data_IF_649425753293
#
_entry.id   IF_649425753293
#
_cell.length_a   1.000
_cell.length_b   1.000
_cell.length_c   1.000
_cell.angle_alpha   90.00
_cell.angle_beta   90.00
_cell.angle_gamma   90.00
#
_symmetry.space_group_name_H-M   'P 1'
#
loop_
_entity.id
_entity.type
_entity.pdbx_description
1 polymer ?
#
# COMPACT_ATOMS: atom_id res chain seq x y z
N UNK A 1 17.45 -33.04 -1.77
CA UNK A 1 16.06 -32.58 -2.42
C UNK A 1 15.53 -34.08 -2.52
N UNK A 2 14.11 -34.50 -2.34
CA UNK A 2 13.67 -35.93 -2.53
C UNK A 2 14.06 -36.33 -3.99
N UNK A 3 14.14 -37.47 -4.58
CA UNK A 3 13.77 -37.71 -5.85
C UNK A 3 12.06 -37.56 -6.23
N UNK A 4 12.33 -36.92 -7.47
CA UNK A 4 11.12 -36.51 -7.99
C UNK A 4 10.24 -37.63 -8.72
N UNK A 5 10.69 -38.94 -8.71
CA UNK A 5 10.09 -39.96 -9.28
C UNK A 5 8.76 -40.67 -8.22
N UNK A 6 8.91 -40.18 -7.05
CA UNK A 6 7.95 -40.77 -5.76
C UNK A 6 6.90 -39.77 -5.58
N UNK A 7 6.65 -38.70 -5.43
CA UNK A 7 6.08 -37.15 -5.35
C UNK A 7 4.46 -37.38 -6.02
N UNK A 8 3.45 -37.51 -5.16
CA UNK A 8 2.11 -37.25 -5.90
C UNK A 8 2.59 -36.05 -6.61
N UNK A 9 1.39 -36.40 -7.86
CA UNK A 9 1.40 -34.94 -8.76
C UNK A 9 0.83 -33.96 -8.47
N UNK A 10 0.32 -34.02 -7.02
CA UNK A 10 -0.38 -32.31 -6.49
C UNK A 10 1.15 -32.26 -5.48
N UNK A 11 1.87 -32.75 -4.83
CA UNK A 11 3.09 -32.23 -4.45
C UNK A 11 4.36 -31.61 -5.26
N UNK A 12 4.17 -32.30 -6.54
CA UNK A 12 5.32 -32.32 -7.44
C UNK A 12 4.45 -30.76 -8.06
N UNK A 13 3.47 -30.13 -8.05
CA UNK A 13 2.72 -28.80 -8.48
C UNK A 13 3.44 -28.09 -7.85
N UNK A 14 2.95 -28.04 -6.51
CA UNK A 14 3.37 -27.17 -5.51
C UNK A 14 4.67 -27.29 -5.21
N UNK A 15 5.47 -27.98 -5.05
CA UNK A 15 7.06 -27.71 -5.43
C UNK A 15 7.57 -26.80 -6.48
N UNK A 16 6.98 -27.24 -7.49
CA UNK A 16 7.48 -26.45 -8.84
C UNK A 16 7.02 -24.67 -8.86
N UNK A 17 5.28 -24.47 -8.15
CA UNK A 17 5.64 -23.79 -8.30
C UNK A 17 5.98 -22.69 -6.86
N UNK A 18 6.58 -23.54 -5.63
CA UNK A 18 7.05 -23.10 -5.04
C UNK A 18 8.55 -22.38 -4.77
N UNK A 19 9.05 -22.95 -6.03
CA UNK A 19 10.32 -22.78 -6.56
C UNK A 19 10.41 -21.32 -7.27
N UNK A 20 9.74 -21.03 -7.71
CA UNK A 20 9.44 -19.24 -7.99
C UNK A 20 8.82 -18.61 -6.91
N UNK A 21 8.81 -19.05 -5.46
CA UNK A 21 8.65 -17.90 -4.58
C UNK A 21 9.18 -18.58 -3.06
N UNK A 22 10.41 -18.40 -3.24
CA UNK A 22 11.34 -19.40 -2.08
C UNK A 22 11.11 -18.92 -1.04
N UNK A 23 10.84 -17.37 -0.51
CA UNK A 23 10.69 -16.20 0.50
C UNK A 23 9.57 -15.63 0.54
N UNK A 24 8.48 -16.54 0.45
CA UNK A 24 7.17 -16.33 0.35
C UNK A 24 6.66 -17.54 0.86
N UNK A 25 5.87 -17.41 2.02
CA UNK A 25 4.45 -18.93 2.16
C UNK A 25 3.90 -19.03 1.51
N UNK A 26 3.70 -20.24 1.13
CA UNK A 26 2.67 -20.54 -0.48
C UNK A 26 1.49 -20.71 0.16
N UNK A 27 0.41 -20.13 0.36
CA UNK A 27 -0.89 -20.76 0.48
C UNK A 27 -1.77 -21.14 -0.49
N UNK A 28 -1.82 -22.19 -0.60
CA UNK A 28 -1.95 -23.32 -1.73
C UNK A 28 -3.53 -23.65 -1.87
N UNK A 29 -4.29 -23.38 -2.69
CA UNK A 29 -5.93 -23.29 -2.61
C UNK A 29 -6.16 -25.11 -3.06
N UNK A 30 -6.33 -25.42 -1.69
CA UNK A 30 -7.40 -26.86 -2.16
C UNK A 30 -8.62 -27.37 -1.35
N UNK A 31 -9.36 -27.39 -2.17
CA UNK A 31 -11.26 -27.30 -2.23
C UNK A 31 -11.45 -26.40 -1.40
N UNK A 32 -11.78 -25.92 -0.15
CA UNK A 32 -11.89 -25.10 0.82
C UNK A 32 -10.96 -24.48 1.73
N UNK A 33 -9.67 -25.02 1.35
CA UNK A 33 -8.61 -24.36 2.48
C UNK A 33 -7.45 -23.93 1.19
N UNK A 34 -6.87 -23.07 2.17
CA UNK A 34 -5.29 -23.09 1.73
C UNK A 34 -4.21 -23.52 2.35
N UNK A 35 -3.80 -24.39 1.76
CA UNK A 35 -2.76 -25.71 2.34
C UNK A 35 -1.37 -24.90 2.41
N UNK A 36 -0.42 -25.50 3.35
CA UNK A 36 0.82 -24.89 3.12
C UNK A 36 1.53 -26.31 3.62
N UNK A 37 2.79 -26.66 3.29
CA UNK A 37 3.65 -28.07 2.90
C UNK A 37 5.35 -27.66 3.70
N UNK A 38 5.71 -28.63 3.83
CA UNK A 38 6.93 -28.41 4.24
C UNK A 38 7.07 -27.22 5.37
N UNK A 39 8.40 -26.45 5.36
CA UNK A 39 9.07 -25.65 6.29
C UNK A 39 7.54 -24.65 6.17
N UNK A 40 7.40 -24.21 5.25
CA UNK A 40 5.73 -23.33 5.01
C UNK A 40 4.89 -23.20 6.38
N UNK A 41 5.10 -25.15 6.41
CA UNK A 41 3.49 -25.54 7.39
C UNK A 41 4.36 -25.11 8.55
N UNK A 42 5.26 -25.58 9.15
CA UNK A 42 6.06 -25.68 10.36
C UNK A 42 6.38 -24.03 10.35
N UNK A 43 6.89 -23.07 9.70
CA UNK A 43 6.91 -22.00 10.23
C UNK A 43 4.93 -21.25 10.67
N UNK A 44 4.33 -21.70 9.63
CA UNK A 44 2.88 -21.04 9.83
C UNK A 44 2.25 -21.50 11.05
N UNK A 45 2.44 -22.79 10.90
CA UNK A 45 1.55 -23.56 12.27
C UNK A 45 1.83 -22.50 13.46
N UNK A 46 3.22 -22.26 13.55
CA UNK A 46 3.59 -21.64 14.95
C UNK A 46 3.32 -19.93 15.13
N UNK A 47 3.24 -19.43 13.80
CA UNK A 47 2.71 -17.93 13.97
C UNK A 47 1.36 -17.67 13.97
N UNK A 48 0.77 -18.83 12.77
CA UNK A 48 -0.83 -18.92 12.79
C UNK A 48 -1.40 -19.38 14.45
N UNK A 49 -0.30 -19.83 15.05
CA UNK A 49 -1.37 -21.24 16.15
C UNK A 49 -2.20 -21.97 16.13
N UNK A 50 -2.02 -22.65 14.63
CA UNK A 50 -3.16 -23.77 14.13
C UNK A 50 -2.04 -25.21 14.06
N UNK A 51 -2.95 -26.14 13.86
CA UNK A 51 -2.71 -27.11 14.48
C UNK A 51 -1.39 -27.76 13.02
N UNK A 52 -0.55 -28.08 13.25
CA UNK A 52 0.68 -29.09 12.18
C UNK A 52 0.69 -30.18 12.48
N UNK A 53 0.32 -31.15 10.88
CA UNK A 53 -0.09 -32.25 10.85
C UNK A 53 0.50 -32.93 9.70
N UNK A 54 0.38 -33.91 9.28
CA UNK A 54 1.14 -34.88 8.16
C UNK A 54 0.27 -35.43 7.16
N UNK A 55 0.78 -35.26 6.03
CA UNK A 55 0.50 -35.59 4.62
C UNK A 55 0.37 -36.99 4.03
N UNK A 56 -0.16 -37.76 3.81
CA UNK A 56 0.78 -39.59 3.79
C UNK A 56 1.14 -39.81 4.34
N UNK A 57 0.73 -40.07 5.88
CA UNK A 57 1.10 -41.56 7.11
C UNK A 57 1.74 -42.44 6.60
N UNK A 58 1.39 -42.69 5.59
CA UNK A 58 1.81 -44.30 5.29
C UNK A 58 3.12 -44.19 4.17
N UNK A 59 3.92 -43.16 3.50
CA UNK A 59 4.81 -42.71 3.35
C UNK A 59 6.44 -42.93 4.02
N UNK A 60 7.27 -43.69 3.71
CA UNK A 60 8.54 -43.46 4.66
C UNK A 60 8.96 -42.11 4.91
N UNK A 61 8.49 -40.78 4.10
CA UNK A 61 9.16 -39.91 4.83
C UNK A 61 7.39 -38.46 4.53
N UNK A 62 7.17 -38.63 5.95
CA UNK A 62 5.35 -38.26 6.10
C UNK A 62 5.62 -36.04 6.16
N UNK A 63 5.05 -35.42 5.13
CA UNK A 63 4.75 -34.49 5.01
C UNK A 63 3.94 -33.06 5.39
N UNK A 64 4.94 -32.35 6.15
CA UNK A 64 4.76 -31.60 7.37
C UNK A 64 3.20 -30.51 6.37
N UNK A 65 2.25 -30.31 7.25
CA UNK A 65 0.87 -29.68 6.62
C UNK A 65 0.36 -28.53 7.52
N UNK A 66 0.01 -27.42 7.18
CA UNK A 66 -0.76 -27.10 7.95
C UNK A 66 -2.10 -26.29 7.37
N UNK A 67 -3.33 -25.79 7.28
CA UNK A 67 -4.08 -25.14 6.52
C UNK A 67 -5.22 -24.29 7.51
N UNK A 68 -5.57 -23.44 6.66
CA UNK A 68 -6.56 -22.87 7.22
C UNK A 68 -7.73 -22.86 6.02
N UNK A 69 -9.11 -22.70 6.35
CA UNK A 69 -9.73 -22.24 5.66
C UNK A 69 -10.86 -20.87 4.53
N UNK A 70 -10.15 -21.29 3.52
CA UNK A 70 -10.48 -19.70 2.44
C UNK A 70 -10.96 -18.71 2.57
N UNK A 71 -12.72 -18.73 3.38
CA UNK A 71 -13.06 -17.43 3.56
C UNK A 71 -12.79 -17.05 5.24
N UNK A 72 -11.60 -17.47 5.63
CA UNK A 72 -10.88 -16.59 6.68
C UNK A 72 -9.59 -16.42 6.74
N UNK A 73 -8.74 -16.49 5.51
CA UNK A 73 -8.01 -16.02 4.94
C UNK A 73 -7.04 -14.91 5.34
N UNK A 74 -8.22 -13.96 5.30
CA UNK A 74 -7.68 -12.34 5.80
C UNK A 74 -7.40 -12.25 7.11
N UNK A 75 -8.26 -12.88 7.41
CA UNK A 75 -7.52 -12.93 9.54
C UNK A 75 -6.29 -13.82 9.78
N UNK A 76 -5.51 -14.04 8.74
CA UNK A 76 -4.37 -14.89 8.82
C UNK A 76 -2.88 -13.84 8.46
N UNK A 77 -3.61 -13.78 7.14
CA UNK A 77 -2.51 -13.17 6.58
C UNK A 77 -1.58 -11.46 7.56
N UNK A 78 -2.22 -11.25 8.01
CA UNK A 78 -1.63 -9.95 8.94
C UNK A 78 -0.72 -10.70 10.23
N UNK A 79 -1.19 -11.93 10.54
CA UNK A 79 -0.20 -12.11 11.39
C UNK A 79 1.33 -12.90 10.81
N UNK A 80 1.24 -13.06 9.82
CA UNK A 80 3.00 -13.63 9.10
C UNK A 80 2.80 -12.36 8.35
N UNK A 81 2.60 -10.82 7.89
CA UNK A 81 2.73 -10.12 7.67
C UNK A 81 3.89 -9.57 8.59
N UNK A 82 2.61 -9.38 9.89
CA UNK A 82 3.34 -8.84 11.42
C UNK A 82 4.89 -8.96 11.36
N UNK A 83 4.83 -10.67 11.63
CA UNK A 83 6.20 -11.22 11.54
C UNK A 83 7.56 -10.83 10.41
N UNK A 84 6.91 -10.89 9.33
CA UNK A 84 7.63 -9.98 8.02
C UNK A 84 7.62 -11.16 6.66
N UNK A 85 6.93 -12.05 6.89
CA UNK A 85 6.93 -13.41 5.72
C UNK A 85 6.05 -12.42 4.79
N UNK A 86 6.44 -12.94 3.44
CA UNK A 86 5.53 -12.76 2.71
C UNK A 86 4.82 -13.36 2.15
N UNK A 87 3.19 -13.40 1.75
CA UNK A 87 2.38 -14.65 1.69
C UNK A 87 1.85 -14.89 -0.20
N UNK A 88 2.44 -15.61 -0.66
CA UNK A 88 2.21 -15.71 -2.08
C UNK A 88 0.66 -17.06 -2.68
N UNK A 89 -0.56 -16.31 -2.78
CA UNK A 89 -1.80 -16.78 -3.13
C UNK A 89 -1.88 -17.67 -4.39
N UNK A 90 -1.91 -19.00 -4.34
CA UNK A 90 -2.17 -19.64 -5.32
C UNK A 90 -3.41 -20.16 -5.35
N UNK A 91 -4.38 -19.46 -6.20
CA UNK A 91 -5.50 -20.19 -6.82
C UNK A 91 -5.50 -21.35 -7.64
N UNK A 92 -7.00 -22.12 -7.98
CA UNK A 92 -7.10 -22.75 -9.26
C UNK A 92 -7.53 -22.07 -9.84
N UNK A 93 -6.65 -22.21 -11.17
CA UNK A 93 -7.15 -21.30 -12.92
C UNK A 93 -8.37 -21.81 -13.56
N UNK A 94 -8.41 -23.06 -13.46
CA UNK A 94 -9.21 -23.89 -14.24
C UNK A 94 -10.53 -24.98 -13.54
N UNK A 95 -11.63 -25.05 -14.15
CA UNK A 95 -12.86 -25.18 -13.31
C UNK A 95 -12.32 -26.95 -13.07
N UNK A 96 -12.64 -27.18 -11.91
CA UNK A 96 -12.03 -28.58 -11.69
C UNK A 96 -12.77 -29.56 -11.77
N UNK A 97 -14.55 -29.33 -12.37
CA UNK A 97 -15.14 -30.10 -13.63
C UNK A 97 -14.72 -30.63 -14.71
N UNK A 98 -14.36 -29.74 -15.53
CA UNK A 98 -13.24 -29.64 -16.55
C UNK A 98 -11.96 -29.86 -16.75
N UNK A 99 -11.62 -29.74 -15.85
CA UNK A 99 -9.86 -30.54 -15.61
C UNK A 99 -9.59 -31.99 -16.47
N UNK A 100 -8.47 -32.10 -16.69
CA UNK A 100 -8.17 -33.54 -17.11
C UNK A 100 -6.91 -33.54 -16.34
N UNK A 101 -6.65 -33.78 -14.88
CA UNK A 101 -5.61 -34.77 -14.07
C UNK A 101 -5.52 -33.60 -12.87
N UNK A 102 -5.02 -32.98 -12.60
CA UNK A 102 -4.27 -32.13 -11.65
C UNK A 102 -5.13 -31.10 -12.23
N UNK A 103 -5.99 -30.53 -11.12
CA UNK A 103 -6.24 -28.92 -11.50
C UNK A 103 -5.24 -27.92 -11.67
N UNK A 104 -4.64 -27.30 -12.43
CA UNK A 104 -3.69 -26.32 -12.88
C UNK A 104 -3.83 -25.02 -11.67
N UNK A 105 -2.70 -24.43 -11.20
CA UNK A 105 -2.98 -23.34 -10.35
C UNK A 105 -1.60 -22.64 -10.62
N UNK A 106 -2.08 -21.35 -9.87
CA UNK A 106 -1.16 -19.95 -10.18
C UNK A 106 -1.37 -18.97 -9.27
N UNK A 107 0.18 -18.31 -8.86
CA UNK A 107 0.01 -17.58 -7.82
C UNK A 107 -0.57 -16.32 -8.27
N UNK A 108 -1.78 -16.08 -8.12
CA UNK A 108 -2.42 -14.84 -8.71
C UNK A 108 -1.89 -13.30 -7.57
N UNK A 109 -1.53 -13.38 -6.61
CA UNK A 109 -1.11 -12.41 -5.73
C UNK A 109 0.02 -12.48 -4.53
N UNK A 110 0.99 -11.82 -4.56
CA UNK A 110 1.89 -11.90 -3.09
C UNK A 110 1.87 -10.73 -2.62
N UNK A 111 1.61 -11.21 -1.28
CA UNK A 111 1.21 -10.14 0.22
C UNK A 111 2.57 -9.35 1.00
N UNK A 112 2.72 -8.48 0.59
CA UNK A 112 4.01 -7.86 1.28
C UNK A 112 3.59 -7.00 2.35
N UNK A 113 4.36 -6.66 3.44
CA UNK A 113 4.43 -5.39 4.26
C UNK A 113 4.07 -4.16 3.67
N UNK A 114 4.79 -4.04 2.75
CA UNK A 114 4.60 -2.82 2.08
C UNK A 114 3.43 -2.62 0.49
N UNK A 115 2.79 -3.92 0.44
CA UNK A 115 1.91 -3.90 -0.66
C UNK A 115 0.71 -4.13 0.01
N UNK A 116 0.52 -4.06 1.05
CA UNK A 116 -1.17 -4.60 2.02
C UNK A 116 -2.27 -3.24 1.11
N UNK A 117 -3.35 -4.01 0.79
CA UNK A 117 -4.74 -3.51 0.39
C UNK A 117 -5.95 -3.41 1.21
N UNK A 118 -5.98 -4.81 1.77
CA UNK A 118 -7.06 -4.92 2.75
C UNK A 118 -7.44 -3.98 4.10
N UNK A 119 -8.85 -3.15 4.50
CA UNK A 119 -8.48 -2.30 5.02
C UNK A 119 -8.27 -2.84 6.12
N UNK A 120 -8.94 -4.16 6.57
CA UNK A 120 -8.71 -4.88 8.08
C UNK A 120 -7.24 -4.60 8.70
N UNK A 121 -6.04 -4.57 7.48
CA UNK A 121 -4.78 -5.00 7.57
C UNK A 121 -3.91 -3.54 7.91
N UNK A 122 -4.20 -2.86 7.45
CA UNK A 122 -3.87 -1.14 7.45
C UNK A 122 -4.71 -0.56 8.80
N UNK A 123 -3.48 0.17 9.54
CA UNK A 123 -4.68 1.35 10.22
C UNK A 123 -4.60 2.35 9.54
N UNK A 124 -5.90 2.70 9.75
CA UNK A 124 -7.01 3.85 8.93
C UNK A 124 -6.10 4.97 8.75
N UNK A 125 -5.34 5.47 9.81
CA UNK A 125 -4.78 6.62 9.80
C UNK A 125 -3.10 6.73 9.74
N UNK A 126 -2.94 5.71 9.10
CA UNK A 126 -1.10 5.14 8.54
C UNK A 126 -1.19 4.97 7.16
N UNK A 127 -0.04 6.02 6.45
CA UNK A 127 0.08 5.09 5.12
C UNK A 127 0.77 4.14 5.06
N UNK A 128 0.89 2.75 4.16
CA UNK A 128 1.47 1.90 3.89
C UNK A 128 2.92 2.06 3.06
N UNK A 129 3.87 2.98 3.51
CA UNK A 129 4.84 3.33 1.98
C UNK A 129 5.58 2.03 2.09
N UNK A 130 5.90 1.31 0.70
CA UNK A 130 6.70 0.79 0.34
C UNK A 130 7.84 2.08 -0.05
N UNK A 131 9.55 1.73 -0.36
CA UNK A 131 10.64 2.92 -0.80
C UNK A 131 11.59 1.84 -1.33
N UNK A 132 11.63 2.10 -2.67
CA UNK A 132 12.62 1.52 -3.31
C UNK A 132 14.00 2.81 -3.14
N UNK A 133 14.97 2.07 -3.09
CA UNK A 133 16.60 3.46 -3.23
C UNK A 133 17.45 2.63 -4.16
N UNK A 134 17.98 3.59 -4.95
CA UNK A 134 19.14 3.28 -5.91
C UNK A 134 20.03 4.10 -5.82
N UNK A 135 20.87 3.55 -5.62
CA UNK A 135 22.12 4.20 -5.26
C UNK A 135 23.43 4.83 -6.03
N UNK A 136 23.53 5.94 -6.68
CA UNK A 136 24.50 6.18 -7.97
C UNK A 136 25.72 6.72 -7.32
N UNK A 137 26.48 6.88 -8.21
CA UNK A 137 28.06 7.46 -7.86
C UNK A 137 27.67 8.63 -6.93
N UNK A 138 26.75 9.90 -7.58
CA UNK A 138 27.23 11.05 -6.70
C UNK A 138 25.73 11.42 -5.93
N UNK A 139 24.89 10.39 -5.98
CA UNK A 139 23.38 10.23 -5.38
C UNK A 139 22.59 9.44 -5.32
N UNK A 140 21.56 9.62 -4.63
CA UNK A 140 20.75 8.30 -4.28
C UNK A 140 19.35 8.52 -4.70
N UNK A 141 18.73 7.94 -6.09
CA UNK A 141 17.30 8.11 -6.36
C UNK A 141 16.75 7.33 -5.45
N UNK A 142 15.41 7.64 -5.35
CA UNK A 142 14.17 7.57 -4.37
C UNK A 142 13.10 7.05 -5.08
N UNK A 143 12.19 6.34 -4.71
CA UNK A 143 10.60 6.44 -4.59
C UNK A 143 9.88 6.03 -3.53
N UNK A 144 8.82 6.46 -3.34
CA UNK A 144 7.95 5.49 -2.47
C UNK A 144 6.60 5.74 -3.22
N UNK A 145 5.91 4.56 -2.47
CA UNK A 145 4.51 4.48 -2.74
C UNK A 145 3.34 4.07 -1.98
N UNK A 146 2.33 4.19 -1.85
CA UNK A 146 1.31 3.78 -0.61
C UNK A 146 0.14 3.16 -1.92
N UNK A 147 0.59 1.87 -2.11
CA UNK A 147 -0.12 1.03 -3.01
C UNK A 147 -1.72 0.94 -2.54
N UNK A 148 -2.37 1.24 -1.65
CA UNK A 148 -3.42 1.42 -0.92
C UNK A 148 -4.02 3.11 -1.11
N UNK A 149 -3.25 4.15 -1.41
CA UNK A 149 -3.98 5.55 -2.05
C UNK A 149 -3.72 5.88 -3.13
N UNK A 150 -2.48 5.38 -4.06
CA UNK A 150 -2.23 5.45 -5.45
C UNK A 150 -1.02 6.70 -5.29
N UNK A 151 -1.11 7.28 -3.62
CA UNK A 151 0.30 7.80 -3.50
C UNK A 151 1.79 7.77 -4.19
N UNK A 152 2.20 8.56 -5.10
CA UNK A 152 3.78 7.89 -5.75
C UNK A 152 4.48 9.04 -6.04
N UNK A 153 5.62 8.97 -5.43
CA UNK A 153 6.41 10.11 -4.96
C UNK A 153 8.03 9.43 -5.63
N UNK A 154 8.93 10.45 -5.84
CA UNK A 154 10.22 10.35 -6.37
C UNK A 154 10.91 11.74 -6.54
N UNK A 155 12.38 11.19 -5.75
CA UNK A 155 13.36 12.37 -5.98
C UNK A 155 14.85 11.93 -5.33
N UNK A 156 15.97 12.97 -5.41
CA UNK A 156 16.87 11.94 -5.35
C UNK A 156 17.66 13.24 -3.94
N UNK A 157 18.93 12.15 -3.40
CA UNK A 157 19.57 12.70 -1.98
C UNK A 157 20.83 12.66 -2.74
N UNK A 158 21.17 14.21 -2.80
CA UNK A 158 22.49 14.40 -3.67
C UNK A 158 23.54 14.60 -2.25
N UNK A 159 24.83 14.18 -2.55
CA UNK A 159 25.92 14.18 -1.89
C UNK A 159 27.52 13.93 -2.70
N UNK A 160 27.68 15.09 -2.48
CA UNK A 160 29.50 15.28 -2.32
C UNK A 160 29.20 16.66 -1.67
N UNK A 161 28.81 16.85 -0.60
CA UNK A 161 29.32 18.25 0.79
C UNK A 161 28.46 17.73 2.08
N UNK A 162 29.37 17.38 2.99
CA UNK A 162 29.61 17.61 4.55
C UNK A 162 28.46 16.62 5.22
N UNK A 163 27.53 15.74 4.89
CA UNK A 163 27.25 14.67 5.96
C UNK A 163 27.33 13.59 5.01
N UNK A 164 27.16 12.16 5.36
CA UNK A 164 27.31 11.13 5.13
C UNK A 164 26.14 11.00 4.39
N UNK A 165 26.19 10.08 3.04
CA UNK A 165 25.00 9.99 2.24
C UNK A 165 23.89 8.68 3.31
N UNK A 166 24.42 8.36 3.89
CA UNK A 166 23.59 7.26 5.16
C UNK A 166 22.98 8.31 5.58
N UNK A 167 23.27 9.23 6.17
CA UNK A 167 22.34 10.16 7.18
C UNK A 167 20.73 10.44 6.35
N UNK A 168 21.35 11.17 5.43
CA UNK A 168 19.96 11.55 4.26
C UNK A 168 19.13 10.51 3.98
N UNK A 169 19.45 9.44 3.87
CA UNK A 169 18.70 8.17 3.95
C UNK A 169 18.23 8.08 4.94
N UNK A 170 18.76 7.98 5.80
CA UNK A 170 18.08 7.30 7.63
C UNK A 170 16.83 8.39 8.05
N UNK A 171 17.75 10.01 7.60
CA UNK A 171 16.28 10.99 7.95
C UNK A 171 14.65 10.79 6.96
N UNK A 172 15.33 10.54 5.40
CA UNK A 172 14.19 10.09 4.77
C UNK A 172 13.80 8.93 5.30
N UNK A 173 14.12 8.04 5.50
CA UNK A 173 13.21 6.73 6.02
C UNK A 173 12.74 7.10 7.06
N UNK A 174 13.01 7.35 8.30
CA UNK A 174 12.52 8.35 8.89
C UNK A 174 11.08 8.97 9.00
N UNK A 175 11.10 10.18 8.44
CA UNK A 175 10.20 10.35 7.75
C UNK A 175 9.00 9.79 6.76
N UNK A 176 9.77 9.45 5.68
CA UNK A 176 9.04 8.63 5.50
C UNK A 176 7.80 7.16 6.21
N UNK A 177 8.82 6.31 7.00
CA UNK A 177 8.08 5.36 7.82
C UNK A 177 7.99 4.20 7.09
N UNK A 178 8.31 3.69 5.53
CA UNK A 178 8.03 2.53 4.91
C UNK A 178 8.02 1.62 5.52
N UNK A 179 7.18 0.65 5.55
CA UNK A 179 6.82 -1.12 5.85
C UNK A 179 7.89 -1.71 5.19
N UNK A 180 8.18 -1.46 3.79
CA UNK A 180 9.01 -2.08 3.11
C UNK A 180 9.94 -0.81 2.36
N UNK A 181 11.29 -1.72 2.40
CA UNK A 181 12.62 -1.16 1.60
C UNK A 181 13.03 -2.49 0.25
N UNK A 182 13.36 -1.63 -0.77
CA UNK A 182 13.71 -2.33 -2.01
C UNK A 182 15.07 -1.89 -2.27
N UNK A 183 15.63 -2.61 -2.35
CA UNK A 183 17.26 -2.66 -3.35
C UNK A 183 17.57 -3.38 -4.37
N UNK A 184 18.44 -2.83 -5.40
CA UNK A 184 19.35 -3.66 -6.20
C UNK A 184 20.00 -5.06 -5.26
N UNK A 185 19.66 -6.07 -6.05
CA UNK A 185 20.41 -7.54 -5.45
C UNK A 185 21.72 -7.57 -5.16
N UNK A 186 22.43 -7.25 -6.39
CA UNK A 186 23.93 -6.67 -6.21
C UNK A 186 24.71 -5.82 -5.35
N UNK A 187 23.77 -4.98 -4.56
CA UNK A 187 24.25 -3.83 -4.12
C UNK A 187 24.09 -4.63 -2.28
N UNK A 188 24.95 -4.54 -1.47
CA UNK A 188 24.86 -4.97 -0.15
C UNK A 188 24.25 -3.83 0.82
N UNK A 189 23.14 -3.97 1.66
CA UNK A 189 22.18 -3.03 2.20
C UNK A 189 23.10 -2.37 3.31
N UNK A 190 24.48 -2.05 3.07
CA UNK A 190 25.55 -1.14 3.93
C UNK A 190 25.21 0.43 4.27
N UNK A 191 23.99 0.73 2.97
CA UNK A 191 23.22 1.83 3.22
C UNK A 191 21.87 2.17 3.87
N UNK A 192 22.03 1.19 4.56
CA UNK A 192 20.83 1.39 6.03
C UNK A 192 21.35 0.57 7.00
N UNK A 193 21.82 1.89 7.89
CA UNK A 193 21.77 1.69 9.39
C UNK A 193 20.95 0.49 9.82
N UNK A 194 21.46 -1.10 10.76
CA UNK A 194 20.25 -1.78 11.02
C UNK A 194 19.39 -1.16 12.11
N UNK A 195 18.10 -1.70 11.91
CA UNK A 195 16.53 -1.24 12.17
C UNK A 195 17.01 -0.77 14.15
N UNK A 196 17.04 0.44 14.16
CA UNK A 196 16.95 0.83 15.72
C UNK A 196 16.04 0.76 16.53
N UNK A 197 15.29 0.08 16.01
CA UNK A 197 13.78 -0.10 16.94
C UNK A 197 12.76 0.63 16.58
N UNK A 198 13.04 1.77 16.41
CA UNK A 198 11.87 2.68 15.98
C UNK A 198 10.89 2.58 15.46
N UNK A 199 11.57 2.10 13.90
CA UNK A 199 10.95 2.01 13.03
C UNK A 199 11.16 0.23 12.30
N UNK A 200 9.89 -0.63 12.31
CA UNK A 200 9.94 -1.83 11.97
C UNK A 200 9.58 -1.93 9.80
N UNK A 201 10.69 -2.28 9.40
CA UNK A 201 10.61 -1.83 8.24
C UNK A 201 10.88 -3.47 7.34
N UNK A 202 10.89 -3.72 6.37
CA UNK A 202 11.45 -5.28 6.11
C UNK A 202 12.31 -4.86 4.63
N UNK A 203 13.50 -5.41 4.37
CA UNK A 203 14.33 -4.95 3.24
C UNK A 203 13.80 -6.43 2.37
N UNK A 204 13.97 -5.87 1.08
CA UNK A 204 13.75 -6.74 -0.02
C UNK A 204 14.53 -6.46 -1.11
N UNK A 205 15.40 -7.39 -1.97
CA UNK A 205 16.25 -7.77 -3.19
C UNK A 205 15.09 -7.97 -3.77
N UNK A 206 15.60 -6.87 -5.08
CA UNK A 206 14.98 -7.28 -6.41
C UNK A 206 15.93 -7.48 -7.14
N UNK A 207 15.80 -8.01 -8.46
CA UNK A 207 16.93 -8.22 -9.89
C UNK A 207 17.72 -6.54 -10.14
N UNK A 208 18.50 -6.67 -10.35
CA UNK A 208 19.65 -5.48 -10.74
C UNK A 208 18.89 -4.35 -12.10
N UNK A 209 18.95 -5.77 -12.91
CA UNK A 209 17.87 -5.55 -14.18
C UNK A 209 17.10 -4.85 -14.23
N UNK A 210 16.07 -4.65 -13.13
CA UNK A 210 15.04 -4.04 -13.06
C UNK A 210 15.18 -2.46 -12.87
N UNK A 211 16.32 -2.54 -12.07
CA UNK A 211 16.89 -1.25 -12.14
C UNK A 211 17.93 -0.06 -12.85
N UNK A 212 18.15 -1.65 -13.62
CA UNK A 212 18.61 -0.50 -15.19
C UNK A 212 17.75 0.79 -15.80
N UNK A 213 18.62 1.80 -16.03
CA UNK A 213 17.57 2.99 -16.90
C UNK A 213 16.83 2.83 -17.68
N UNK A 214 17.14 1.40 -18.87
CA UNK A 214 16.34 1.23 -20.00
C UNK A 214 14.92 0.77 -19.52
N UNK A 215 15.07 -0.16 -18.52
CA UNK A 215 13.95 -0.64 -18.16
C UNK A 215 13.01 -0.23 -17.40
N UNK A 216 14.00 0.99 -16.26
CA UNK A 216 12.86 1.60 -15.16
C UNK A 216 12.49 2.69 -15.96
N UNK A 217 12.72 2.91 -16.83
CA UNK A 217 12.44 4.26 -17.81
C UNK A 217 11.34 4.20 -18.57
N UNK A 218 11.52 2.61 -19.13
CA UNK A 218 10.21 2.02 -20.27
C UNK A 218 9.13 1.92 -19.53
N UNK A 219 8.95 1.56 -18.03
CA UNK A 219 7.68 0.88 -17.30
C UNK A 219 7.68 2.27 -16.98
N UNK A 220 8.60 3.26 -16.05
CA UNK A 220 7.94 4.42 -15.68
C UNK A 220 7.10 4.81 -16.69
N UNK A 221 7.10 5.36 -17.88
CA UNK A 221 6.84 5.96 -19.00
C UNK A 221 5.18 5.11 -18.90
N UNK A 222 5.62 3.75 -19.27
CA UNK A 222 4.55 3.18 -19.45
C UNK A 222 3.08 3.61 -18.67
N UNK A 223 3.50 3.24 -17.24
CA UNK A 223 2.76 3.94 -16.11
C UNK A 223 1.81 4.99 -15.83
N UNK A 224 2.98 6.34 -16.11
CA UNK A 224 2.28 7.51 -16.32
C UNK A 224 2.39 8.23 -17.20
N UNK A 225 0.72 8.58 -17.39
CA UNK A 225 0.65 9.60 -18.59
C UNK A 225 1.59 10.26 -19.20
N UNK A 226 1.57 11.02 -20.15
CA UNK A 226 2.70 12.03 -20.72
C UNK A 226 2.07 13.63 -20.23
N UNK A 227 0.38 13.57 -19.67
CA UNK A 227 -0.40 14.85 -19.55
C UNK A 227 -0.32 15.16 -17.81
N UNK A 228 0.78 14.15 -17.76
CA UNK A 228 1.18 14.89 -16.32
C UNK A 228 1.75 15.85 -16.12
N UNK A 229 1.20 17.10 -15.71
CA UNK A 229 2.27 18.29 -15.86
C UNK A 229 3.30 18.56 -14.57
N UNK A 230 3.65 17.16 -13.96
CA UNK A 230 4.70 16.67 -13.05
C UNK A 230 6.23 15.93 -13.75
N UNK A 231 6.10 15.69 -15.06
CA UNK A 231 6.93 15.14 -16.01
C UNK A 231 7.57 15.98 -15.94
N UNK A 232 7.47 17.23 -16.30
CA UNK A 232 8.60 18.37 -16.44
C UNK A 232 9.40 18.97 -15.43
N UNK A 233 8.74 18.35 -13.98
CA UNK A 233 10.02 18.22 -13.41
C UNK A 233 11.14 17.25 -12.70
N UNK A 234 10.60 16.42 -12.83
CA UNK A 234 11.42 15.11 -13.19
C UNK A 234 12.93 15.12 -13.82
N UNK A 235 14.06 15.46 -13.03
CA UNK A 235 15.08 14.80 -14.26
C UNK A 235 15.08 13.54 -14.82
N UNK A 236 14.20 13.33 -15.43
CA UNK A 236 14.40 11.79 -16.41
C UNK A 236 15.29 11.22 -16.81
N UNK A 237 16.57 11.80 -16.97
CA UNK A 237 17.61 11.49 -16.42
C UNK A 237 18.80 10.88 -14.98
N UNK A 238 17.69 11.38 -13.94
CA UNK A 238 18.58 10.79 -12.84
C UNK A 238 18.20 9.65 -12.30
N UNK A 239 19.11 9.32 -11.02
CA UNK A 239 18.96 8.30 -10.68
C UNK A 239 17.67 7.70 -9.64
N UNK A 240 16.79 8.60 -9.74
CA UNK A 240 15.50 8.30 -9.07
C UNK A 240 14.48 8.00 -10.09
N UNK A 241 14.58 7.83 -11.33
CA UNK A 241 13.60 6.77 -12.31
C UNK A 241 14.43 5.36 -12.57
N UNK A 242 15.29 4.99 -12.03
CA UNK A 242 16.11 3.75 -11.31
C UNK A 242 15.38 3.29 -10.60
N UNK A 243 14.47 3.91 -9.36
CA UNK A 243 14.12 3.48 -8.05
C UNK A 243 12.61 3.41 -8.56
N UNK A 244 12.14 4.68 -9.15
CA UNK A 244 10.96 4.63 -9.71
C UNK A 244 10.24 3.22 -10.61
N UNK A 245 10.64 3.01 -11.68
CA UNK A 245 11.23 1.87 -12.28
C UNK A 245 10.78 0.79 -11.53
N UNK A 246 11.62 0.19 -11.00
CA UNK A 246 11.97 -0.73 -9.91
C UNK A 246 11.22 -1.13 -9.09
N UNK A 247 10.71 -0.21 -8.47
CA UNK A 247 9.56 0.26 -7.42
C UNK A 247 8.57 -0.43 -8.18
N UNK A 248 7.96 0.20 -9.48
CA UNK A 248 6.79 -0.40 -10.28
C UNK A 248 6.72 -1.30 -10.48
N UNK A 249 7.66 -2.01 -10.92
CA UNK A 249 8.21 -3.03 -11.29
C UNK A 249 7.55 -4.32 -10.10
N UNK A 250 7.89 -3.96 -9.15
CA UNK A 250 8.25 -4.68 -8.07
C UNK A 250 6.56 -5.00 -7.91
N UNK A 251 6.08 -3.68 -7.29
CA UNK A 251 4.91 -3.76 -7.07
C UNK A 251 3.69 -4.48 -8.48
N UNK A 252 3.90 -4.37 -9.36
CA UNK A 252 3.41 -5.49 -10.92
C UNK A 252 3.74 -7.01 -10.52
N UNK A 253 4.74 -7.22 -10.30
CA UNK A 253 4.84 -8.98 -9.72
C UNK A 253 4.27 -9.37 -8.97
N UNK A 254 4.25 -8.31 -7.66
CA UNK A 254 3.60 -8.54 -6.42
C UNK A 254 2.09 -8.54 -6.52
N UNK A 255 1.45 -7.74 -7.17
CA UNK A 255 -0.17 -7.30 -7.39
C UNK A 255 -0.95 -8.26 -8.71
N UNK A 256 0.55 -8.43 -9.64
CA UNK A 256 -0.04 -9.42 -10.57
C UNK A 256 -1.78 -8.33 -11.30
N UNK A 257 -1.61 -7.38 -11.46
CA UNK A 257 -2.64 -6.54 -12.24
C UNK A 257 -2.30 -5.20 -12.71
N UNK A 258 -2.63 -4.64 -13.42
CA UNK A 258 -2.27 -3.24 -13.97
C UNK A 258 -2.65 -2.12 -12.58
N UNK A 259 -1.57 -1.56 -12.16
CA UNK A 259 -1.79 -0.19 -10.85
C UNK A 259 -2.25 0.81 -11.59
N UNK A 260 -3.60 1.02 -11.76
CA UNK A 260 -4.09 2.10 -12.58
C UNK A 260 -4.87 2.95 -11.55
N UNK A 261 -4.66 2.60 -9.95
CA UNK A 261 -4.10 3.84 -9.40
C UNK A 261 -3.28 4.76 -9.34
N UNK A 262 -2.08 4.44 -9.64
CA UNK A 262 -1.34 4.86 -9.25
C UNK A 262 -0.89 6.07 -11.15
N UNK A 263 -1.81 7.14 -11.05
CA UNK A 263 -1.41 7.76 -12.33
C UNK A 263 -1.06 8.98 -12.97
N UNK A 264 -0.25 9.29 -11.32
CA UNK A 264 0.54 10.23 -11.36
C UNK A 264 2.01 10.35 -10.55
N UNK A 265 3.15 10.84 -10.72
CA UNK A 265 4.00 11.11 -9.64
C UNK A 265 4.21 12.29 -9.10
N UNK A 266 4.85 12.70 -8.13
CA UNK A 266 4.86 13.92 -7.56
C UNK A 266 6.40 13.78 -7.20
N UNK A 267 7.23 15.02 -7.32
CA UNK A 267 8.47 15.34 -7.47
C UNK A 267 8.68 15.58 -5.91
N UNK A 268 9.26 14.85 -4.98
CA UNK A 268 9.78 14.92 -3.85
C UNK A 268 11.06 15.68 -3.56
N UNK A 269 10.93 16.85 -3.15
CA UNK A 269 12.49 17.63 -3.01
C UNK A 269 12.36 17.55 -1.68
N UNK A 270 13.83 17.01 -0.72
CA UNK A 270 14.30 16.69 0.52
C UNK A 270 14.23 18.17 1.21
N UNK A 271 14.75 19.16 0.00
CA UNK A 271 15.03 20.69 0.84
C UNK A 271 13.97 21.40 1.14
N UNK A 272 13.21 21.26 0.80
CA UNK A 272 11.52 22.19 0.57
C UNK A 272 10.60 21.45 2.12
N UNK A 273 11.42 20.32 2.81
CA UNK A 273 11.21 20.32 4.62
C UNK A 273 12.33 20.14 5.22
N UNK A 274 11.75 20.43 6.71
CA UNK A 274 12.50 20.50 7.97
C UNK A 274 12.73 19.13 8.13
N UNK A 275 14.57 19.13 8.11
CA UNK A 275 14.94 17.87 8.40
C UNK A 275 14.65 17.21 10.40
N UNK A 276 13.51 16.17 9.72
CA UNK A 276 13.35 15.44 11.45
C UNK A 276 13.62 14.04 11.54
N UNK A 277 15.19 14.11 11.69
CA UNK A 277 14.92 12.91 12.02
C UNK A 277 14.66 11.90 12.88
N UNK A 278 15.11 10.98 13.24
CA UNK A 278 14.12 9.72 13.78
C UNK A 278 14.57 10.05 15.71
N UNK A 279 15.46 10.76 16.18
CA UNK A 279 15.68 10.66 17.24
C UNK A 279 15.20 12.49 17.32
N UNK A 280 14.82 13.20 17.10
CA UNK A 280 14.15 13.80 17.35
C UNK A 280 12.37 13.86 16.76
N UNK A 281 12.43 12.87 15.98
CA UNK A 281 10.57 12.14 16.43
C UNK A 281 10.78 11.39 17.33
N UNK A 282 10.88 10.67 18.04
CA UNK A 282 11.19 9.92 18.99
C UNK A 282 11.03 11.10 20.27
N UNK A 283 11.98 12.17 20.76
CA UNK A 283 11.99 13.02 21.91
C UNK A 283 11.06 13.89 21.67
N UNK A 284 10.38 14.06 20.49
CA UNK A 284 8.94 14.99 20.66
C UNK A 284 7.75 13.80 20.53
N UNK A 285 7.76 13.03 20.43
CA UNK A 285 6.94 12.11 20.48
C UNK A 285 5.66 12.64 19.11
N UNK A 286 6.59 13.03 18.35
CA UNK A 286 5.29 13.22 17.47
C UNK A 286 4.29 12.41 16.83
N UNK A 287 4.48 10.80 16.54
CA UNK A 287 3.72 10.39 16.01
C UNK A 287 3.61 8.96 16.50
N UNK A 288 4.81 8.66 17.01
CA UNK A 288 4.74 7.30 18.20
C UNK A 288 5.57 7.91 19.57
N UNK A 289 4.88 7.21 20.78
CA UNK A 289 5.45 7.33 21.94
C UNK A 289 6.56 6.86 22.23
N UNK A 290 7.52 7.31 23.05
CA UNK A 290 8.90 6.66 23.77
C UNK A 290 8.44 5.54 24.98
N UNK A 291 7.50 5.29 24.83
CA UNK A 291 7.59 4.40 26.46
C UNK A 291 6.31 3.12 25.48
N UNK A 292 7.21 2.11 25.38
CA UNK A 292 6.16 0.73 25.09
C UNK A 292 5.01 0.99 25.41
N UNK A 293 3.43 1.28 25.25
CA UNK A 293 2.69 0.35 25.92
C UNK A 293 1.53 1.30 26.14
N UNK A 294 2.07 2.66 25.88
CA UNK A 294 1.21 3.75 25.93
C UNK A 294 0.84 4.49 24.67
N UNK A 295 -0.67 4.64 24.66
CA UNK A 295 -1.02 4.83 22.97
C UNK A 295 -1.52 5.77 23.08
N UNK A 296 -1.35 6.69 24.39
CA UNK A 296 -1.68 8.36 24.19
C UNK A 296 -0.86 9.62 24.81
N UNK A 297 -0.74 10.28 23.89
CA UNK A 297 0.54 11.77 24.05
C UNK A 297 1.49 12.03 23.38
N UNK A 298 0.76 11.14 22.20
CA UNK A 298 1.58 12.17 20.99
C UNK A 298 1.02 13.40 20.50
N UNK A 299 2.14 14.22 19.70
CA UNK A 299 1.53 15.66 18.88
C UNK A 299 0.17 15.08 18.26
N UNK A 300 0.80 14.03 17.20
CA UNK A 300 -0.57 13.52 15.91
C UNK A 300 -1.64 12.82 16.78
N UNK A 301 -2.02 12.46 18.52
CA UNK A 301 -2.98 12.44 19.40
C UNK A 301 -3.76 13.07 19.66
N UNK A 302 -3.09 14.63 19.99
CA UNK A 302 -3.54 15.57 20.57
C UNK A 302 -4.14 16.37 18.90
N UNK A 303 -3.41 16.24 18.00
CA UNK A 303 -3.93 17.41 16.99
C UNK A 303 -4.79 16.51 16.16
N UNK A 304 -4.94 14.91 16.14
CA UNK A 304 -5.99 14.90 15.77
C UNK A 304 -7.03 14.63 15.31
N UNK A 305 -7.92 15.69 14.87
CA UNK A 305 -9.40 15.61 15.32
C UNK A 305 -10.32 15.57 13.81
N UNK A 306 -9.46 15.31 13.04
CA UNK A 306 -10.09 14.62 11.22
C UNK A 306 -11.42 14.33 11.31
N UNK A 307 -12.30 14.38 10.57
CA UNK A 307 -12.90 13.52 10.17
C UNK A 307 -13.04 12.42 9.79
N UNK A 308 -12.30 12.19 8.27
CA UNK A 308 -11.88 11.52 7.62
C UNK A 308 -9.91 10.45 7.97
N UNK A 309 -10.24 9.10 7.63
CA UNK A 309 -9.30 8.95 7.60
C UNK A 309 -7.81 9.39 6.55
N UNK A 310 -7.90 9.41 5.84
CA UNK A 310 -7.57 9.87 4.60
C UNK A 310 -6.69 11.67 5.30
N UNK A 311 -7.79 12.28 5.64
CA UNK A 311 -7.36 13.49 6.45
C UNK A 311 -6.36 13.32 7.62
N UNK A 312 -6.54 12.36 8.39
CA UNK A 312 -6.08 11.87 9.81
C UNK A 312 -4.73 11.52 9.11
N UNK A 313 -4.56 10.40 8.28
CA UNK A 313 -2.87 10.40 6.91
C UNK A 313 -2.44 11.50 6.49
N UNK A 314 -2.86 12.41 5.88
CA UNK A 314 -2.65 13.79 5.32
C UNK A 314 -1.90 14.73 6.61
N UNK A 315 -3.03 14.63 7.94
CA UNK A 315 -2.53 15.50 8.82
C UNK A 315 -1.02 14.62 9.15
N UNK A 316 -0.68 13.79 9.37
CA UNK A 316 0.86 13.18 10.04
C UNK A 316 1.59 13.47 9.08
N UNK A 317 1.47 13.20 7.59
CA UNK A 317 2.45 13.57 6.40
C UNK A 317 2.37 14.70 7.11
N UNK A 318 1.76 15.69 7.27
CA UNK A 318 2.31 16.99 7.37
C UNK A 318 3.09 17.66 9.18
N UNK A 319 2.93 16.56 9.84
CA UNK A 319 3.26 16.71 11.20
C UNK A 319 4.94 16.08 11.03
N UNK A 320 5.52 15.15 9.75
CA UNK A 320 6.87 14.70 9.48
C UNK A 320 7.27 15.19 8.32
N UNK A 321 7.00 15.98 8.14
CA UNK A 321 6.91 16.81 7.13
C UNK A 321 6.60 18.43 6.92
N UNK A 322 7.29 19.29 7.70
CA UNK A 322 7.18 20.54 7.99
C UNK A 322 7.69 21.07 7.09
N UNK A 323 6.96 22.31 6.22
CA UNK A 323 7.13 23.26 4.98
C UNK A 323 8.26 24.20 5.79
N UNK A 324 9.35 24.34 4.74
CA UNK A 324 9.94 25.37 4.98
C UNK A 324 10.09 26.51 3.96
N UNK A 325 9.09 26.61 2.91
CA UNK A 325 8.53 27.74 2.01
C UNK A 325 7.33 28.65 2.78
N UNK A 326 7.66 29.87 2.95
CA UNK A 326 6.70 30.68 3.53
C UNK A 326 5.59 31.12 2.77
N UNK A 327 5.83 31.20 1.46
CA UNK A 327 4.20 31.05 0.71
C UNK A 327 3.28 30.37 1.12
N UNK A 328 3.88 28.57 0.86
CA UNK A 328 2.56 27.33 1.42
C UNK A 328 1.99 27.49 2.73
N UNK A 329 3.28 27.92 3.64
CA UNK A 329 2.74 28.29 5.14
C UNK A 329 1.83 28.59 4.73
N UNK A 330 1.69 30.26 4.43
CA UNK A 330 0.42 31.27 4.59
C UNK A 330 -0.92 31.04 3.64
N UNK A 331 0.12 29.84 2.53
CA UNK A 331 -1.34 29.21 2.10
C UNK A 331 -1.93 28.41 2.94
N UNK A 332 -1.54 27.64 3.55
CA UNK A 332 -2.26 26.72 4.38
C UNK A 332 -3.01 27.85 6.00
N UNK A 333 -2.01 28.57 6.06
CA UNK A 333 -2.74 29.39 7.23
C UNK A 333 -4.09 30.19 7.28
N UNK A 334 -3.95 30.82 5.91
CA UNK A 334 -5.34 31.45 5.17
C UNK A 334 -6.01 31.07 5.56
N UNK A 335 -6.22 29.57 4.69
CA UNK A 335 -7.66 28.26 4.52
C UNK A 335 -7.85 27.90 6.27
N UNK A 336 -7.08 27.90 7.18
CA UNK A 336 -7.34 27.89 8.51
C UNK A 336 -8.12 29.22 9.36
N UNK A 337 -7.82 30.12 9.10
CA UNK A 337 -8.09 31.42 9.47
C UNK A 337 -9.78 31.64 8.94
N UNK A 338 -9.66 31.15 7.72
CA UNK A 338 -11.34 31.72 7.14
C UNK A 338 -12.23 30.73 7.44
N UNK A 339 -12.06 29.14 7.82
CA UNK A 339 -12.76 28.31 7.89
C UNK A 339 -12.48 28.50 9.70
N UNK A 340 -11.51 28.57 10.41
CA UNK A 340 -12.10 29.21 11.93
C UNK A 340 -13.14 29.87 12.13
N UNK A 341 -13.09 31.23 11.57
CA UNK A 341 -14.19 32.26 11.28
C UNK A 341 -15.71 31.76 11.01
N UNK A 342 -15.57 31.65 9.95
CA UNK A 342 -17.13 30.58 9.17
C UNK A 342 -17.14 29.07 10.29
N UNK A 343 -17.59 29.35 11.68
CA UNK A 343 -18.25 28.44 12.53
C UNK A 343 -19.21 27.27 12.03
N UNK A 344 -20.20 28.27 11.94
CA UNK A 344 -21.92 27.32 11.30
C UNK A 344 -21.42 26.69 9.57
N UNK A 345 -20.90 26.50 9.02
CA UNK A 345 -19.83 26.02 7.80
C UNK A 345 -18.98 25.58 8.22
N UNK A 346 -18.19 25.47 8.99
CA UNK A 346 -17.57 24.55 9.77
C UNK A 346 -17.59 23.06 10.46
N UNK A 347 -18.79 23.74 10.96
CA UNK A 347 -19.64 22.46 11.70
C UNK A 347 -20.64 21.73 11.23
N UNK A 348 -20.91 21.94 9.38
CA UNK A 348 -21.43 21.70 9.01
C UNK A 348 -20.71 20.33 7.59
N UNK A 349 -19.64 21.61 7.44
CA UNK A 349 -18.66 20.88 7.02
C UNK A 349 -17.62 19.29 7.55
N UNK A 350 -17.71 19.74 8.87
CA UNK A 350 -17.30 18.46 9.39
C UNK A 350 -18.29 17.47 9.75
N UNK A 351 -19.65 17.37 9.51
CA UNK A 351 -20.92 16.56 9.68
C UNK A 351 -20.91 15.88 8.18
N UNK A 352 -20.37 16.06 7.03
CA UNK A 352 -20.67 16.01 6.13
C UNK A 352 -19.38 15.31 5.29
N UNK A 353 -18.22 15.67 6.02
CA UNK A 353 -16.60 15.04 5.74
C UNK A 353 -16.65 13.51 7.17
N UNK A 354 -17.66 13.44 8.05
CA UNK A 354 -17.79 12.47 9.25
C UNK A 354 -18.27 11.39 8.26
N UNK A 355 -19.15 11.83 7.75
CA UNK A 355 -20.42 10.75 6.61
C UNK A 355 -19.07 9.92 5.38
N UNK A 356 -18.64 10.69 5.05
CA UNK A 356 -17.28 10.29 4.06
C UNK A 356 -16.35 9.15 4.70
N UNK A 357 -16.57 7.86 4.28
CA UNK A 357 -15.23 6.68 4.65
C UNK A 357 -14.40 7.07 4.01
N UNK A 358 -13.21 6.02 4.15
CA UNK A 358 -11.82 5.90 2.99
C UNK A 358 -11.75 6.08 1.76
N UNK A 359 -12.75 6.96 1.09
CA UNK A 359 -12.48 7.13 -0.40
C UNK A 359 -11.70 6.71 -0.95
N UNK A 360 -9.62 7.08 -0.75
CA UNK A 360 -8.95 7.04 -1.21
C UNK A 360 -8.50 5.37 -1.79
N UNK A 361 -8.48 4.96 -0.81
CA UNK A 361 -8.37 2.74 -0.50
C UNK A 361 -9.66 2.69 -1.27
N UNK A 362 -10.86 2.73 -0.93
CA UNK A 362 -12.19 2.30 -1.63
C UNK A 362 -11.70 2.42 -3.40
N UNK A 363 -11.12 3.52 -3.82
CA UNK A 363 -11.03 3.98 -5.71
C UNK A 363 -10.03 3.05 -5.58
N UNK A 364 -8.80 2.83 -4.70
CA UNK A 364 -7.67 1.69 -5.28
C UNK A 364 -7.78 0.22 -5.10
N UNK A 365 -9.13 -0.28 -4.54
CA UNK A 365 -9.17 -1.58 -4.25
C UNK A 365 -10.31 -1.61 -5.58
N UNK A 366 -11.41 -0.73 -6.08
CA UNK A 366 -11.88 -0.75 -6.96
C UNK A 366 -11.17 -1.04 -8.34
N UNK A 367 -10.01 -0.01 -8.52
CA UNK A 367 -9.16 -0.20 -9.66
C UNK A 367 -8.31 -1.31 -9.64
N UNK A 368 -7.73 -1.64 -8.37
CA UNK A 368 -7.21 -2.83 -8.67
C UNK A 368 -7.75 -4.46 -8.33
N UNK A 369 -9.28 -3.89 -8.99
CA UNK A 369 -10.01 -5.43 -8.95
C UNK A 369 -10.35 -6.09 -8.29
N UNK A 370 -9.83 -5.23 -6.65
CA UNK A 370 -9.77 -6.37 -5.26
C UNK A 370 -11.25 -5.83 -4.80
N UNK A 371 -12.12 -5.10 -5.00
CA UNK A 371 -13.17 -4.42 -4.46
C UNK A 371 -14.14 -5.99 -4.27
N UNK A 372 -15.10 -5.60 -3.36
CA UNK A 372 -16.40 -5.95 -3.62
C UNK A 372 -17.87 -4.87 -3.34
N UNK A 373 -18.81 -5.66 -3.73
CA UNK A 373 -20.09 -4.99 -3.76
C UNK A 373 -20.24 -3.68 -2.63
N UNK A 374 -19.67 -3.82 -1.42
CA UNK A 374 -20.13 -2.83 -0.01
C UNK A 374 -18.77 -1.97 -0.68
N UNK A 375 -18.04 -1.98 -1.12
CA UNK A 375 -16.88 -0.92 -1.58
C UNK A 375 -17.55 -0.29 -2.53
N UNK A 376 -18.50 -0.34 -3.52
CA UNK A 376 -19.11 0.51 -4.47
C UNK A 376 -20.29 1.22 -3.79
N UNK A 377 -20.87 0.64 -2.69
CA UNK A 377 -21.94 1.47 -2.09
C UNK A 377 -21.43 2.54 -0.87
N UNK A 378 -20.54 1.94 -0.52
CA UNK A 378 -19.37 2.71 0.10
C UNK A 378 -19.15 4.19 -0.59
N UNK A 379 -18.07 4.03 -1.82
CA UNK A 379 -18.11 5.24 -3.09
C UNK A 379 -19.30 5.64 -3.00
N UNK A 380 -20.16 5.30 -3.77
CA UNK A 380 -21.64 6.25 -3.87
C UNK A 380 -22.20 6.78 -2.62
N UNK A 381 -22.24 6.54 -1.25
CA UNK A 381 -22.29 7.43 -0.56
C UNK A 381 -21.80 8.24 0.01
N UNK A 382 -20.21 8.25 -0.59
CA UNK A 382 -19.75 9.05 -0.46
C UNK A 382 -19.70 9.97 -1.55
N UNK A 383 -19.65 9.82 -3.04
CA UNK A 383 -19.84 10.51 -3.94
C UNK A 383 -21.41 11.29 -3.60
N UNK A 384 -21.95 11.14 -3.25
CA UNK A 384 -23.76 11.49 -2.85
C UNK A 384 -23.60 13.32 -1.73
N UNK A 385 -22.11 13.36 -1.31
CA UNK A 385 -21.90 14.43 -0.09
C UNK A 385 -21.11 15.46 -0.82
N UNK A 386 -20.55 15.34 -1.70
CA UNK A 386 -19.58 16.02 -2.66
C UNK A 386 -20.35 17.41 -3.50
N UNK A 387 -21.64 17.22 -3.80
CA UNK A 387 -22.04 18.54 -3.98
C UNK A 387 -22.10 19.51 -3.15
N UNK A 388 -22.91 18.88 -1.83
CA UNK A 388 -23.23 19.80 -0.70
C UNK A 388 -21.88 20.38 0.15
N UNK A 389 -20.92 19.63 -0.22
CA UNK A 389 -19.36 20.21 0.79
C UNK A 389 -19.17 21.27 -0.02
N UNK A 390 -19.38 20.71 -1.88
CA UNK A 390 -18.72 22.11 -2.69
C UNK A 390 -19.82 23.83 -2.68
N UNK A 391 -20.78 23.26 -2.66
CA UNK A 391 -21.79 23.99 -2.44
C UNK A 391 -21.82 25.40 -1.06
N UNK A 392 -21.27 23.88 0.23
CA UNK A 392 -20.91 25.20 1.44
C UNK A 392 -19.49 26.03 1.20
N UNK A 393 -18.55 25.83 0.51
CA UNK A 393 -16.91 26.35 0.25
C UNK A 393 -17.30 26.63 -1.20
N UNK A 394 -18.42 27.03 -1.66
CA UNK A 394 -18.39 28.00 -3.04
C UNK A 394 -18.30 29.38 -2.51
N UNK A 395 -18.31 30.11 -1.73
CA UNK A 395 -18.10 31.64 -1.25
C UNK A 395 -16.54 31.90 -0.51
N UNK A 396 -15.79 30.62 -0.42
CA UNK A 396 -14.44 30.78 0.60
C UNK A 396 -13.80 31.30 -0.88
N UNK A 397 -12.82 31.46 -0.12
CA UNK A 397 -11.92 33.32 -1.28
C UNK A 397 -10.20 32.48 -0.68
N UNK A 398 -10.31 31.69 0.44
CA UNK A 398 -8.30 31.30 0.50
C UNK A 398 -8.29 29.90 -0.61
N UNK A 399 -7.43 30.09 -0.87
CA UNK A 399 -6.68 29.29 -2.33
C UNK A 399 -7.08 27.75 -2.38
N UNK A 400 -6.66 27.08 -1.02
CA UNK A 400 -6.58 25.93 -0.99
C UNK A 400 -8.16 25.53 -1.17
N UNK A 401 -9.24 26.79 -0.65
CA UNK A 401 -10.77 25.92 -0.57
C UNK A 401 -11.67 26.39 -1.53
N UNK A 402 -10.75 27.09 -2.54
CA UNK A 402 -11.06 27.92 -3.43
C UNK A 402 -11.24 26.40 -4.95
N UNK A 403 -9.79 25.97 -5.19
CA UNK A 403 -9.63 24.86 -5.76
C UNK A 403 -10.23 24.05 -5.60
N UNK A 404 -10.50 23.43 -4.43
CA UNK A 404 -11.66 22.60 -4.00
C UNK A 404 -13.01 22.87 -4.58
N UNK A 405 -13.21 24.09 -4.33
CA UNK A 405 -14.46 24.44 -5.30
C UNK A 405 -14.71 24.08 -6.47
N UNK A 406 -13.44 25.29 -7.36
CA UNK A 406 -13.95 25.05 -8.53
C UNK A 406 -13.60 23.61 -9.72
N UNK A 407 -13.47 22.86 -8.88
CA UNK A 407 -13.85 21.46 -9.54
C UNK A 407 -14.45 21.66 -10.38
N UNK A 408 -14.85 21.30 -11.74
CA UNK A 408 -15.91 20.81 -12.48
C UNK A 408 -16.79 20.13 -12.12
N UNK A 409 -16.84 18.62 -11.85
CA UNK A 409 -16.99 17.68 -11.61
C UNK A 409 -18.19 17.69 -10.20
N UNK A 410 -18.73 16.66 -9.87
CA UNK A 410 -19.95 17.01 -8.87
C UNK A 410 -19.98 14.98 -8.82
N UNK A 411 -19.84 14.57 -9.17
CA UNK A 411 -20.00 13.51 -9.59
C UNK A 411 -21.37 12.04 -9.95
N UNK A 412 -22.36 13.01 -9.70
CA UNK A 412 -23.66 12.61 -9.74
C UNK A 412 -24.24 11.34 -10.53
N UNK A 413 -23.42 11.63 -11.60
CA UNK A 413 -23.87 10.35 -12.65
C UNK A 413 -22.91 9.19 -12.51
N UNK A 414 -22.16 9.36 -12.06
CA UNK A 414 -21.63 7.86 -11.16
C UNK A 414 -22.25 7.33 -10.25
N UNK A 415 -22.70 8.15 -9.00
CA UNK A 415 -23.57 7.90 -7.99
C UNK A 415 -24.88 7.41 -8.19
N UNK A 416 -25.46 7.72 -9.45
CA UNK A 416 -26.51 7.58 -9.91
C UNK A 416 -26.58 5.78 -10.81
N UNK A 417 -25.18 6.25 -11.42
CA UNK A 417 -25.06 4.50 -12.25
C UNK A 417 -24.87 3.71 -10.53
N UNK A 418 -23.88 3.59 -10.09
CA UNK A 418 -24.06 2.78 -8.89
C UNK A 418 -25.09 2.60 -8.37
N UNK A 419 -25.93 3.27 -7.81
CA UNK A 419 -27.54 3.35 -6.97
C UNK A 419 -28.10 2.78 -8.24
N UNK A 420 -28.23 2.74 -9.59
CA UNK A 420 -29.00 2.13 -10.29
C UNK A 420 -28.65 0.39 -10.35
N UNK A 421 -27.14 0.18 -10.55
CA UNK A 421 -26.81 -1.22 -10.73
C UNK A 421 -26.68 -2.07 -9.80
N UNK A 422 -26.17 -1.43 -8.05
CA UNK A 422 -26.02 -2.49 -7.28
C UNK A 422 -27.34 -2.30 -6.13
N UNK A 423 -27.38 -3.32 -5.31
CA UNK A 423 -28.73 -3.58 -4.15
C UNK A 423 -27.87 -2.64 -3.09
N UNK A 424 -28.57 -2.21 -2.43
CA UNK A 424 -28.50 -1.49 -0.80
C UNK A 424 -27.38 -2.16 -0.21
N UNK A 425 -27.39 -3.19 0.61
CA UNK A 425 -27.02 -4.07 1.47
C UNK A 425 -26.79 -5.42 0.48
N UNK A 426 -25.50 -5.19 -0.48
CA UNK A 426 -25.25 -6.78 -1.04
C UNK A 426 -24.46 -7.76 -0.14
N UNK A 427 -24.36 -8.84 0.09
CA UNK A 427 -23.07 -9.71 0.22
C UNK A 427 -22.04 -9.82 -0.01
N UNK A 428 -21.12 -10.03 0.97
CA UNK A 428 -19.91 -9.92 0.80
C UNK A 428 -18.82 -10.64 -0.38
N UNK A 429 -19.34 -11.66 -0.25
CA UNK A 429 -18.71 -12.31 -1.50
C UNK A 429 -19.06 -12.46 -2.93
N UNK A 430 -19.04 -11.66 -4.13
CA UNK A 430 -19.49 -12.34 -5.41
C UNK A 430 -20.01 -13.19 -6.16
N UNK A 431 -19.71 -14.40 -5.27
CA UNK A 431 -20.42 -15.78 -5.38
C UNK A 431 -21.45 -15.92 -5.00
N UNK A 432 -21.57 -15.18 -3.84
CA UNK A 432 -23.08 -15.37 -3.26
C UNK A 432 -24.44 -14.74 -4.38
N UNK A 433 -23.87 -14.27 -5.10
CA UNK A 433 -25.25 -13.69 -6.13
C UNK A 433 -25.69 -12.31 -5.68
N UNK A 434 -27.02 -11.67 -6.02
CA UNK A 434 -27.79 -11.35 -5.60
C UNK A 434 -27.33 -9.75 -5.59
N UNK A 435 -26.58 -9.47 -6.22
CA UNK A 435 -25.66 -8.11 -5.71
C UNK A 435 -26.40 -6.88 -7.19
N UNK A 436 -26.71 -7.01 -8.00
CA UNK A 436 -27.26 -6.55 -9.34
C UNK A 436 -28.75 -6.07 -9.21
N UNK A 437 -29.29 -5.28 -9.31
CA UNK A 437 -30.18 -4.71 -9.18
C UNK A 437 -31.57 -5.28 -10.11
N UNK A 438 -32.59 -5.74 -9.73
CA UNK A 438 -33.50 -5.98 -10.46
C UNK A 438 -34.13 -4.75 -11.74
N UNK A 439 -33.94 -4.64 -13.17
CA UNK A 439 -33.96 -4.00 -14.22
C UNK A 439 -33.36 -3.56 -14.04
N UNK A 440 -31.49 -3.13 -14.12
CA UNK A 440 -30.50 -2.62 -14.54
C UNK A 440 -30.25 -3.88 -15.57
#
# INVERSE_FOLDING_TARGET
MADSDHLTPLLQQYLNIKKGYKDAILFFRMGDFYEMFYEDAVVASKILEIALTTRDKRLNDPVPMCGIPYHAVNSYIPKLIREGYKVAICEQVEDPALAKGIVRREVIRIITPGTVLDGNLLDSKENNFIISLYPDKKSTGFAFVDVSTGDFYMGELKGEIAGNPQYQADDLIARIAPKEILFPADISNKLISKDSGYQKFYINLYPAEMFEYENAFRILHEQIKEDSSHLSEIDTNGPSVNAAGALLAYITDTQKTSLQNITNVKVYRNELYMAVNETAQRTLELVKPSQSGRKKGTLFHLLDRTATAMGGRLLKLWILHPLLNISDINIRQEAVEELKEAYTQRCKLRELLGSIQDMERIISRITLKVANARDFIALNQCLKVIPEIKSLISNCSALLVRDVSGMSDDFKDLGDLISRAIIESPPLTITEGGIIKDGY
#
